data_IF_454014762659
#
_entry.id   IF_454014762659
#
_cell.length_a   1.000
_cell.length_b   1.000
_cell.length_c   1.000
_cell.angle_alpha   90.00
_cell.angle_beta   90.00
_cell.angle_gamma   90.00
#
_symmetry.space_group_name_H-M   'P 1'
#
loop_
_entity.id
_entity.type
_entity.pdbx_description
1 polymer ?
#
# COMPACT_ATOMS: atom_id res chain seq x y z
N UNK A 1 -7.87 2.75 19.54
CA UNK A 1 -6.94 2.07 20.27
C UNK A 1 -6.24 0.70 19.77
N UNK A 2 -5.17 0.58 19.45
CA UNK A 2 -4.53 -0.34 19.33
C UNK A 2 -3.61 -1.20 20.18
N UNK A 3 -3.85 -2.89 20.27
CA UNK A 3 -3.24 -4.01 21.42
C UNK A 3 -2.61 -4.59 20.26
N UNK A 4 -1.42 -5.29 20.78
CA UNK A 4 -0.86 -6.29 20.14
C UNK A 4 -1.55 -7.82 20.06
N UNK A 5 -1.13 -8.31 19.13
CA UNK A 5 -2.07 -9.35 18.07
C UNK A 5 -1.24 -10.97 17.84
N UNK A 6 -2.34 -11.70 17.82
CA UNK A 6 -1.28 -13.22 18.16
C UNK A 6 -1.92 -13.25 16.10
N UNK A 7 -0.93 -13.63 15.35
CA UNK A 7 -1.17 -14.42 13.93
C UNK A 7 -1.23 -15.91 14.59
N UNK A 8 -2.49 -16.47 14.20
CA UNK A 8 -2.59 -17.63 14.28
C UNK A 8 -2.97 -18.64 12.79
N UNK A 9 -1.99 -19.73 13.08
CA UNK A 9 -1.59 -20.69 11.71
C UNK A 9 -2.25 -22.32 11.76
N UNK A 10 -3.54 -22.81 12.01
CA UNK A 10 -3.67 -24.28 12.58
C UNK A 10 -3.50 -24.11 14.00
N UNK A 11 -2.58 -25.29 14.25
CA UNK A 11 -2.49 -25.02 16.18
C UNK A 11 -1.23 -23.84 16.83
N UNK A 12 -0.81 -23.07 15.55
CA UNK A 12 0.27 -22.26 16.21
C UNK A 12 0.38 -20.73 16.47
N UNK A 13 1.00 -20.29 17.22
CA UNK A 13 0.05 -19.03 17.91
C UNK A 13 1.58 -18.51 18.16
N UNK A 14 1.60 -16.92 16.96
CA UNK A 14 2.96 -16.15 16.61
C UNK A 14 2.34 -15.21 17.31
N UNK A 15 3.27 -14.28 18.34
CA UNK A 15 2.74 -12.98 18.74
C UNK A 15 3.65 -11.74 17.91
N UNK A 16 2.78 -10.73 17.45
CA UNK A 16 3.10 -9.76 16.95
C UNK A 16 2.37 -8.37 17.65
N UNK A 17 3.79 -8.04 17.68
CA UNK A 17 3.57 -6.12 18.36
C UNK A 17 3.54 -5.15 17.52
N UNK A 18 1.66 -4.61 17.99
CA UNK A 18 1.72 -3.58 17.21
C UNK A 18 2.34 -2.30 17.67
N UNK A 19 2.60 -1.47 16.51
CA UNK A 19 3.34 -0.24 16.59
C UNK A 19 3.77 0.67 17.83
N UNK A 20 4.13 0.08 19.12
CA UNK A 20 4.34 1.54 20.07
C UNK A 20 4.15 3.09 20.00
N UNK A 21 4.61 3.18 18.84
CA UNK A 21 5.18 4.45 18.72
C UNK A 21 3.96 5.46 18.01
N UNK A 22 2.98 4.87 17.96
CA UNK A 22 1.46 5.65 17.72
C UNK A 22 0.68 6.05 18.53
N UNK A 23 1.35 5.93 20.32
CA UNK A 23 0.61 6.56 21.50
C UNK A 23 0.96 8.05 20.75
N UNK A 24 -0.38 8.65 21.19
CA UNK A 24 -0.34 10.13 20.97
C UNK A 24 -0.66 10.19 19.62
N UNK A 25 -0.07 9.68 18.77
CA UNK A 25 -0.50 10.32 17.60
C UNK A 25 -1.99 10.92 17.07
N UNK A 26 -2.07 11.57 16.14
CA UNK A 26 -3.35 12.17 15.52
C UNK A 26 -3.17 12.19 14.04
N UNK A 27 -3.88 13.13 13.87
CA UNK A 27 -4.57 13.22 12.08
C UNK A 27 -3.57 12.74 10.93
N UNK A 28 -3.00 13.21 10.32
CA UNK A 28 -1.85 12.73 9.31
C UNK A 28 -0.39 12.30 9.90
N UNK A 29 -0.02 12.81 11.24
CA UNK A 29 1.06 12.07 12.21
C UNK A 29 0.69 10.31 12.01
N UNK A 30 -0.38 10.15 12.33
CA UNK A 30 -0.75 8.70 13.05
C UNK A 30 -0.78 8.09 11.29
N UNK A 31 -1.74 8.91 10.08
CA UNK A 31 -1.33 8.11 9.13
C UNK A 31 0.12 7.56 8.84
N UNK A 32 0.67 8.57 8.25
CA UNK A 32 2.24 8.07 8.17
C UNK A 32 2.83 6.86 8.54
N UNK A 33 2.49 7.17 10.02
CA UNK A 33 2.90 5.87 10.85
C UNK A 33 2.82 4.38 10.34
N UNK A 34 1.21 4.79 10.14
CA UNK A 34 0.73 3.19 9.67
C UNK A 34 1.37 2.83 8.50
N UNK A 35 1.31 4.13 7.38
CA UNK A 35 1.91 3.46 6.39
C UNK A 35 3.30 3.20 6.15
N UNK A 36 4.30 3.35 7.25
CA UNK A 36 5.68 2.96 7.40
C UNK A 36 5.80 1.73 8.06
N UNK A 37 4.72 1.44 8.91
CA UNK A 37 5.48 0.16 9.46
C UNK A 37 4.01 -0.94 8.74
N UNK A 38 3.21 -0.82 7.72
CA UNK A 38 2.61 -1.61 6.98
C UNK A 38 1.53 -1.79 7.70
N UNK A 39 1.34 -0.89 8.82
CA UNK A 39 -0.26 -1.79 9.51
C UNK A 39 -1.14 -0.55 9.47
N UNK A 40 -2.23 -1.10 8.36
CA UNK A 40 -3.24 -0.58 8.31
C UNK A 40 -4.22 -1.09 8.71
N UNK A 41 -4.29 -2.21 9.24
CA UNK A 41 -5.16 -3.32 9.36
C UNK A 41 -6.69 -2.77 10.17
N UNK A 42 -7.68 -2.74 9.71
CA UNK A 42 -8.82 -2.53 11.08
C UNK A 42 -9.01 -3.51 11.82
N UNK A 43 -9.06 -4.70 11.72
CA UNK A 43 -9.00 -5.72 12.80
C UNK A 43 -8.09 -5.29 14.10
N UNK A 44 -8.46 -5.99 14.87
CA UNK A 44 -7.60 -5.98 16.77
C UNK A 44 -7.43 -4.26 16.74
N UNK A 45 -8.23 -3.40 16.39
CA UNK A 45 -8.14 -2.02 16.73
C UNK A 45 -9.30 -1.52 17.62
N UNK A 46 -9.76 -0.64 18.70
CA UNK A 46 -10.90 -0.20 18.84
C UNK A 46 -10.94 1.15 18.39
N UNK A 47 -11.77 1.21 17.35
CA UNK A 47 -12.21 2.59 16.75
C UNK A 47 -13.45 3.20 17.58
N UNK A 48 -13.52 4.63 17.46
CA UNK A 48 -14.49 5.30 18.13
C UNK A 48 -15.43 5.63 16.97
N UNK A 49 -17.24 4.87 16.67
CA UNK A 49 -18.10 4.87 16.27
C UNK A 49 -18.14 6.19 15.05
N UNK A 50 -17.90 7.70 15.94
CA UNK A 50 -18.20 8.92 15.47
C UNK A 50 -17.18 9.13 14.60
N UNK A 51 -16.11 8.13 14.38
CA UNK A 51 -14.93 8.34 13.08
C UNK A 51 -15.66 7.79 11.65
N UNK A 52 -16.36 7.04 11.75
CA UNK A 52 -17.14 6.52 10.64
C UNK A 52 -18.65 7.21 10.37
N UNK A 53 -18.91 8.09 11.12
CA UNK A 53 -19.98 9.09 11.15
C UNK A 53 -19.98 10.59 10.53
N UNK A 54 -18.48 11.15 10.20
CA UNK A 54 -17.97 11.85 9.31
C UNK A 54 -18.17 11.37 8.01
N UNK A 55 -18.04 12.06 7.08
CA UNK A 55 -18.21 12.28 5.32
C UNK A 55 -17.07 11.07 5.32
N UNK A 56 -16.85 9.95 5.45
CA UNK A 56 -16.16 9.19 4.76
C UNK A 56 -16.69 8.31 3.49
N UNK A 57 -15.86 8.27 2.13
CA UNK A 57 -16.53 7.70 1.35
C UNK A 57 -16.31 5.91 1.16
N UNK A 58 -17.15 5.18 0.79
CA UNK A 58 -17.23 3.39 0.37
C UNK A 58 -17.22 2.87 -0.96
N UNK A 59 -16.23 2.52 -1.06
CA UNK A 59 -16.28 2.59 -2.47
C UNK A 59 -15.96 0.85 -2.14
N UNK A 60 -16.58 -0.38 -2.68
CA UNK A 60 -16.68 -1.60 -3.17
C UNK A 60 -15.95 -2.57 -3.90
N UNK A 61 -14.45 -2.54 -2.79
CA UNK A 61 -12.90 -2.68 -3.45
C UNK A 61 -12.99 -4.23 -2.81
N UNK A 62 -12.25 -5.07 -3.87
CA UNK A 62 -11.95 -6.87 -3.18
C UNK A 62 -11.07 -6.77 -2.46
N UNK A 63 -9.83 -5.71 -2.45
CA UNK A 63 -8.41 -5.47 -1.81
C UNK A 63 -8.19 -4.24 -1.00
N UNK A 64 -7.41 -4.08 0.01
CA UNK A 64 -7.28 -2.94 0.17
C UNK A 64 -8.19 -2.22 1.42
N UNK A 65 -9.36 -2.39 1.56
CA UNK A 65 -9.95 -1.87 2.12
C UNK A 65 -9.81 -0.90 3.14
N UNK A 66 -8.96 -2.05 4.35
CA UNK A 66 -8.70 -1.41 5.14
C UNK A 66 -6.98 -0.07 5.29
N UNK A 67 -6.53 -0.12 4.36
CA UNK A 67 -5.83 1.02 3.62
C UNK A 67 -6.84 2.25 3.61
N UNK A 68 -7.83 1.52 2.74
CA UNK A 68 -8.76 3.06 1.85
C UNK A 68 -9.46 3.52 2.79
N UNK A 69 -9.52 2.98 4.08
CA UNK A 69 -11.00 3.05 5.25
C UNK A 69 -9.87 4.14 6.33
N UNK A 70 -8.30 3.68 6.61
CA UNK A 70 -7.40 4.30 7.47
C UNK A 70 -7.22 5.92 6.89
N UNK A 71 -7.00 5.69 5.59
CA UNK A 71 -6.67 7.19 5.23
C UNK A 71 -7.50 8.16 4.94
N UNK A 72 -8.72 7.49 5.34
CA UNK A 72 -9.75 8.75 5.98
C UNK A 72 -9.97 9.03 7.09
N UNK A 73 -10.26 7.47 7.93
CA UNK A 73 -10.57 8.46 9.54
C UNK A 73 -9.07 8.76 10.17
N UNK A 74 -8.39 8.48 9.88
CA UNK A 74 -6.99 8.98 10.68
C UNK A 74 -6.75 10.03 10.67
N UNK A 75 -7.75 11.03 9.80
CA UNK A 75 -7.49 12.79 9.28
C UNK A 75 -8.46 13.41 10.81
N UNK A 76 -9.20 12.94 11.63
CA UNK A 76 -10.11 13.00 12.54
C UNK A 76 -10.01 12.28 13.86
N UNK A 77 -8.74 11.41 13.72
CA UNK A 77 -8.40 10.86 15.09
C UNK A 77 -7.35 11.90 15.69
N UNK A 78 -8.01 12.17 17.08
CA UNK A 78 -7.53 13.25 18.13
C UNK A 78 -6.42 12.66 18.92
N UNK A 79 -6.42 11.38 19.08
CA UNK A 79 -5.17 10.75 20.08
C UNK A 79 -5.64 9.14 19.06
N UNK A 80 -4.60 8.30 18.88
CA UNK A 80 -4.36 7.43 18.82
C UNK A 80 -3.82 6.85 20.59
N UNK A 81 -3.75 5.70 21.12
CA UNK A 81 -3.55 4.83 22.13
C UNK A 81 -3.05 3.62 21.92
N UNK A 82 -1.76 2.72 22.69
CA UNK A 82 -1.48 1.85 22.43
C UNK A 82 -1.50 1.39 23.77
N UNK A 83 -2.13 -0.23 23.65
CA UNK A 83 -1.94 -0.97 24.75
C UNK A 83 -1.17 -2.10 25.12
N UNK A 84 0.08 -2.25 25.88
CA UNK A 84 0.49 -3.68 25.97
C UNK A 84 0.64 -4.98 26.03
N UNK A 85 -1.23 -4.62 25.76
CA UNK A 85 -2.07 -5.79 25.64
C UNK A 85 -2.31 -6.95 24.24
N UNK A 86 -2.20 -8.29 24.21
CA UNK A 86 -2.63 -8.79 22.99
C UNK A 86 -4.18 -9.28 23.12
N UNK A 87 -5.02 -8.19 22.28
CA UNK A 87 -6.41 -7.91 22.56
C UNK A 87 -7.15 -9.24 21.08
N UNK A 88 -6.41 -9.28 20.06
CA UNK A 88 -6.74 -10.02 18.98
C UNK A 88 -5.99 -11.03 18.26
N UNK A 89 -6.82 -11.89 17.40
CA UNK A 89 -6.31 -13.26 17.26
C UNK A 89 -6.57 -13.21 15.88
N UNK A 90 -5.67 -13.14 14.75
CA UNK A 90 -5.57 -12.82 13.51
C UNK A 90 -5.56 -14.45 12.83
N UNK A 91 -6.70 -14.94 12.76
CA UNK A 91 -6.32 -16.00 11.95
C UNK A 91 -6.53 -15.95 10.76
N UNK A 92 -5.03 -16.78 9.83
CA UNK A 92 -4.21 -16.67 8.61
C UNK A 92 -5.06 -18.14 8.12
N UNK A 93 -6.10 -18.24 6.96
CA UNK A 93 -6.36 -19.35 6.68
C UNK A 93 -5.77 -18.94 5.32
N UNK A 94 -5.27 -20.68 4.66
CA UNK A 94 -4.94 -20.65 3.06
C UNK A 94 -5.54 -20.74 2.00
N UNK A 95 -7.00 -20.42 2.78
CA UNK A 95 -8.14 -19.73 1.95
C UNK A 95 -8.45 -18.56 1.54
N UNK A 96 -7.55 -17.59 2.46
CA UNK A 96 -7.68 -16.30 2.12
C UNK A 96 -7.85 -15.77 0.80
N UNK A 97 -7.95 -14.65 0.48
CA UNK A 97 -7.96 -13.59 -1.03
C UNK A 97 -6.83 -13.73 -0.96
N UNK A 98 -6.05 -13.06 -0.07
CA UNK A 98 -4.34 -12.51 -0.40
C UNK A 98 -3.45 -14.01 -0.30
N UNK A 99 -3.88 -15.20 0.41
CA UNK A 99 -3.19 -16.08 0.02
C UNK A 99 -3.51 -16.61 -1.36
N UNK A 100 -4.54 -16.83 -2.09
CA UNK A 100 -4.48 -17.44 -3.43
C UNK A 100 -4.07 -16.69 -4.63
N UNK A 101 -3.43 -17.23 -5.30
CA UNK A 101 -2.70 -16.75 -6.38
C UNK A 101 -3.96 -16.94 -7.72
N UNK A 102 -5.03 -15.99 -7.29
CA UNK A 102 -5.73 -15.65 -8.52
C UNK A 102 -6.03 -15.49 -9.75
N UNK A 103 -6.13 -15.30 -10.82
CA UNK A 103 -6.17 -15.05 -12.32
C UNK A 103 -6.81 -13.41 -12.06
N UNK A 104 -7.92 -12.79 -11.49
CA UNK A 104 -8.09 -11.73 -10.91
C UNK A 104 -7.49 -11.00 -9.91
N UNK A 105 -6.37 -11.21 -9.73
CA UNK A 105 -5.70 -10.59 -8.76
C UNK A 105 -5.30 -9.35 -9.40
N UNK A 106 -5.06 -9.04 -10.37
CA UNK A 106 -4.38 -8.15 -11.14
C UNK A 106 -5.83 -7.22 -10.65
N UNK A 107 -6.83 -7.54 -11.47
CA UNK A 107 -7.65 -6.70 -11.55
C UNK A 107 -8.66 -6.30 -10.20
N UNK A 108 -8.36 -6.99 -9.23
CA UNK A 108 -8.54 -6.15 -8.01
C UNK A 108 -7.18 -5.73 -7.17
N UNK A 109 -6.15 -5.54 -7.65
CA UNK A 109 -5.17 -4.63 -7.47
C UNK A 109 -5.13 -3.12 -7.66
N UNK A 110 -6.05 -3.04 -9.41
CA UNK A 110 -5.86 -2.15 -10.09
C UNK A 110 -7.23 -0.86 -9.16
N UNK A 111 -8.18 -2.21 -8.99
CA UNK A 111 -9.44 -1.43 -8.24
C UNK A 111 -8.55 -0.78 -7.15
N UNK A 112 -8.22 -1.32 -6.24
CA UNK A 112 -7.52 -1.22 -4.75
C UNK A 112 -6.77 0.41 -5.19
N UNK A 113 -6.06 0.42 -6.32
CA UNK A 113 -5.20 1.23 -6.66
C UNK A 113 -5.89 2.58 -6.87
N UNK A 114 -6.70 2.40 -7.75
CA UNK A 114 -7.17 3.58 -8.47
C UNK A 114 -8.60 4.49 -7.46
N UNK A 115 -8.45 2.94 -6.36
CA UNK A 115 -9.70 3.74 -5.21
C UNK A 115 -9.05 4.81 -4.40
N UNK A 116 -7.49 4.19 -4.19
CA UNK A 116 -6.74 5.44 -2.89
C UNK A 116 -6.35 6.30 -3.57
N UNK A 117 -6.16 6.14 -4.68
CA UNK A 117 -5.38 7.61 -5.59
C UNK A 117 -6.81 8.53 -5.90
N UNK A 118 -7.68 8.16 -5.87
CA UNK A 118 -8.87 8.96 -5.56
C UNK A 118 -9.17 9.77 -4.61
N UNK A 119 -8.41 9.29 -3.94
CA UNK A 119 -8.55 9.71 -2.04
C UNK A 119 -7.59 11.35 -2.25
N UNK A 120 -6.58 11.19 -3.23
CA UNK A 120 -5.85 12.68 -3.04
C UNK A 120 -6.87 13.54 -3.63
N UNK A 121 -8.24 13.53 -4.51
CA UNK A 121 -8.42 14.48 -5.19
C UNK A 121 -9.62 14.40 -4.02
N UNK A 122 -10.37 13.72 -2.89
CA UNK A 122 -11.02 14.51 -2.29
C UNK A 122 -10.61 14.91 -0.81
N UNK A 123 -9.31 14.25 -0.18
CA UNK A 123 -8.60 14.82 0.79
C UNK A 123 -7.98 15.67 0.54
N UNK A 124 -7.20 16.51 1.33
CA UNK A 124 -6.13 17.32 1.47
C UNK A 124 -5.11 16.88 2.50
N UNK A 125 -4.34 15.39 1.44
CA UNK A 125 -2.90 15.06 2.09
C UNK A 125 -2.06 15.80 2.16
N UNK A 126 -0.69 15.73 3.00
CA UNK A 126 0.15 16.53 3.12
C UNK A 126 1.62 15.77 2.16
N UNK A 127 2.33 16.20 1.47
CA UNK A 127 2.64 15.57 0.00
C UNK A 127 3.73 14.64 0.57
N UNK A 128 3.81 14.34 1.94
CA UNK A 128 4.74 13.52 2.40
C UNK A 128 3.42 11.62 2.58
N UNK A 129 2.79 11.90 2.70
CA UNK A 129 1.52 10.86 2.73
C UNK A 129 1.59 10.79 1.11
N UNK A 130 1.43 11.68 0.40
CA UNK A 130 0.90 11.37 -1.06
C UNK A 130 2.18 10.71 -1.81
N UNK A 131 3.29 11.28 -1.35
CA UNK A 131 4.65 10.63 -2.05
C UNK A 131 4.53 9.04 -1.24
N UNK A 132 4.52 8.74 0.17
CA UNK A 132 4.33 7.70 0.67
C UNK A 132 3.69 6.64 -0.13
N UNK A 133 2.69 6.96 -0.56
CA UNK A 133 1.42 6.08 -1.12
C UNK A 133 1.79 5.57 -2.05
N UNK A 134 2.07 6.59 -3.41
CA UNK A 134 2.69 6.64 -4.47
C UNK A 134 4.05 5.46 -4.31
N UNK A 135 4.58 5.68 -3.70
CA UNK A 135 6.16 5.00 -3.35
C UNK A 135 5.67 3.14 -3.42
N UNK A 136 4.39 3.00 -2.05
CA UNK A 136 3.91 1.89 -2.00
C UNK A 136 3.38 0.98 -3.33
N UNK A 137 3.22 1.93 -3.95
CA UNK A 137 2.27 0.69 -5.13
C UNK A 137 3.01 1.16 -6.49
N UNK A 138 4.33 1.26 -6.29
CA UNK A 138 5.51 1.48 -7.24
C UNK A 138 5.26 -0.33 -7.82
N UNK A 139 5.92 -1.07 -6.94
CA UNK A 139 6.28 -2.54 -7.08
C UNK A 139 5.16 -3.08 -8.06
N UNK A 140 3.91 -2.29 -7.60
CA UNK A 140 2.39 -3.29 -8.46
C UNK A 140 2.79 -2.59 -10.40
N UNK A 141 2.70 -1.50 -10.22
CA UNK A 141 2.84 -0.88 -11.36
C UNK A 141 4.73 -1.30 -12.18
N UNK A 142 5.53 -1.54 -11.55
CA UNK A 142 6.39 -2.03 -12.36
C UNK A 142 6.08 -3.47 -12.90
N UNK A 143 5.36 -4.30 -12.23
CA UNK A 143 4.81 -5.63 -12.55
C UNK A 143 3.83 -5.66 -13.92
N UNK A 144 3.48 -4.42 -13.59
CA UNK A 144 2.31 -3.83 -15.01
C UNK A 144 2.90 -3.86 -16.25
N UNK A 145 3.92 -3.24 -15.79
CA UNK A 145 4.65 -3.15 -17.76
C UNK A 145 5.20 -4.42 -17.80
N UNK A 146 6.40 -4.81 -16.86
CA UNK A 146 6.64 -6.20 -17.59
C UNK A 146 5.66 -7.79 -17.83
N UNK A 147 4.28 -7.24 -16.88
CA UNK A 147 3.24 -7.95 -18.06
C UNK A 147 2.53 -7.63 -19.29
N UNK A 148 2.71 -6.49 -19.02
CA UNK A 148 2.14 -5.64 -20.74
C UNK A 148 0.52 -5.60 -20.00
N UNK A 149 0.15 -5.50 -18.97
CA UNK A 149 -1.59 -5.42 -18.38
C UNK A 149 -1.98 -4.03 -19.07
N UNK A 150 -3.28 -4.28 -19.30
CA UNK A 150 -3.97 -3.09 -20.56
C UNK A 150 -3.82 -1.91 -19.56
N UNK A 151 -4.35 -0.66 -20.48
CA UNK A 151 -3.89 0.83 -19.84
C UNK A 151 -2.90 1.12 -18.63
N UNK A 152 -2.08 0.45 -18.76
CA UNK A 152 -0.92 0.72 -17.98
C UNK A 152 -0.30 1.69 -17.98
N UNK A 153 0.06 2.41 -19.28
CA UNK A 153 0.57 3.46 -19.68
C UNK A 153 -0.71 4.78 -19.59
N UNK A 154 -1.94 4.54 -19.59
CA UNK A 154 -2.77 5.52 -18.92
C UNK A 154 -2.79 5.95 -17.34
N UNK A 155 -2.81 4.78 -16.74
CA UNK A 155 -2.71 4.74 -15.52
C UNK A 155 -1.65 5.79 -15.03
N UNK A 156 -0.34 5.08 -15.18
CA UNK A 156 1.00 5.87 -15.13
C UNK A 156 1.25 7.33 -15.68
N UNK A 157 0.17 7.99 -16.71
CA UNK A 157 0.24 9.24 -17.15
C UNK A 157 -0.49 9.64 -16.08
N UNK A 158 -1.53 9.71 -15.95
CA UNK A 158 -2.63 10.13 -14.66
C UNK A 158 -2.20 10.23 -13.22
N UNK A 159 -1.69 8.90 -12.56
CA UNK A 159 -0.96 8.48 -10.82
C UNK A 159 0.03 9.60 -11.11
N UNK A 160 1.29 9.41 -12.41
CA UNK A 160 2.46 9.62 -12.10
C UNK A 160 3.40 10.72 -12.75
N UNK A 161 2.93 10.73 -14.54
CA UNK A 161 4.16 11.20 -15.42
C UNK A 161 2.79 12.43 -15.26
N UNK A 162 1.68 13.16 -15.70
CA UNK A 162 1.45 14.18 -15.23
C UNK A 162 1.24 15.15 -14.27
N UNK A 163 1.63 14.48 -12.69
CA UNK A 163 1.51 14.87 -10.99
C UNK A 163 3.84 15.70 -11.46
N UNK A 164 3.46 17.00 -11.16
CA UNK A 164 4.70 17.41 -11.87
C UNK A 164 5.35 17.00 -10.19
N UNK A 165 5.31 16.92 -8.95
CA UNK A 165 5.67 16.97 -7.47
C UNK A 165 5.85 15.73 -7.89
N UNK A 166 4.93 14.84 -8.30
CA UNK A 166 5.00 13.08 -7.74
C UNK A 166 6.52 12.82 -8.89
N UNK A 167 6.37 13.38 -10.26
CA UNK A 167 7.87 12.90 -11.11
C UNK A 167 9.10 13.15 -10.64
N UNK A 168 9.11 15.46 -10.01
CA UNK A 168 10.31 15.55 -9.60
C UNK A 168 10.43 14.53 -7.88
N UNK A 169 9.74 14.50 -7.22
CA UNK A 169 9.91 13.05 -5.97
C UNK A 169 10.39 11.60 -6.37
N UNK A 170 10.18 11.56 -8.14
CA UNK A 170 10.78 10.25 -8.47
C UNK A 170 12.15 10.41 -8.74
N UNK A 171 12.56 11.33 -9.96
CA UNK A 171 13.86 11.48 -10.28
C UNK A 171 14.44 11.89 -8.65
N UNK A 172 14.54 12.01 -7.70
CA UNK A 172 15.13 12.52 -6.40
C UNK A 172 15.60 11.23 -5.69
N UNK A 173 14.37 10.87 -5.57
CA UNK A 173 14.41 9.65 -4.11
C UNK A 173 14.71 8.60 -5.07
N UNK A 174 13.99 8.07 -6.28
CA UNK A 174 13.84 6.69 -6.94
C UNK A 174 13.90 6.93 -8.30
N UNK A 175 15.64 6.82 -8.89
CA UNK A 175 15.60 7.19 -10.33
C UNK A 175 15.22 6.49 -10.81
N UNK A 176 15.40 5.05 -10.98
CA UNK A 176 15.16 3.98 -11.56
C UNK A 176 13.63 4.02 -11.65
N UNK A 177 12.67 4.06 -10.66
CA UNK A 177 11.05 4.52 -10.90
C UNK A 177 10.99 5.17 -12.03
N UNK A 178 11.46 6.41 -11.82
CA UNK A 178 11.19 7.25 -12.65
C UNK A 178 11.73 6.76 -14.59
N UNK A 179 12.86 6.41 -14.82
CA UNK A 179 13.55 6.26 -15.73
C UNK A 179 12.37 5.08 -16.14
N UNK A 180 12.14 3.90 -15.24
CA UNK A 180 11.26 2.74 -15.83
C UNK A 180 9.82 3.22 -16.44
N UNK A 181 9.28 4.67 -15.62
CA UNK A 181 7.92 5.06 -15.86
C UNK A 181 7.76 5.87 -17.14
N UNK A 182 9.48 6.46 -17.36
CA UNK A 182 9.42 7.52 -18.36
C UNK A 182 9.63 6.75 -19.59
N UNK A 183 10.64 5.39 -19.30
CA UNK A 183 11.27 4.75 -20.96
C UNK A 183 9.94 4.15 -21.09
N UNK A 184 8.87 3.38 -19.80
CA UNK A 184 7.78 2.68 -20.35
C UNK A 184 6.56 3.78 -21.31
N UNK A 185 6.61 4.60 -21.21
CA UNK A 185 5.79 5.81 -21.63
C UNK A 185 6.26 5.95 -23.19
N UNK A 186 7.15 6.33 -23.44
CA UNK A 186 8.01 6.41 -24.40
C UNK A 186 8.65 5.47 -25.36
N UNK A 187 9.07 4.81 -24.64
CA UNK A 187 9.79 3.02 -25.55
C UNK A 187 9.20 1.71 -24.92
N UNK A 188 8.16 1.61 -24.81
CA UNK A 188 7.34 0.82 -24.25
C UNK A 188 7.90 -0.93 -24.21
N UNK A 189 8.15 -1.29 -25.55
CA UNK A 189 8.93 -2.58 -25.69
C UNK A 189 10.49 -2.59 -25.00
N UNK A 190 11.43 -1.82 -25.36
CA UNK A 190 12.33 -1.73 -24.86
C UNK A 190 12.46 -1.61 -22.96
N UNK A 191 11.80 -0.89 -22.96
CA UNK A 191 11.32 -0.97 -20.71
C UNK A 191 10.87 -1.90 -20.33
N UNK A 192 10.32 -2.71 -21.15
CA UNK A 192 9.75 -4.33 -20.79
C UNK A 192 10.97 -4.73 -20.58
N UNK A 193 11.78 -5.42 -21.82
CA UNK A 193 12.90 -5.93 -21.85
C UNK A 193 14.04 -5.49 -20.64
N UNK A 194 14.53 -4.52 -20.62
CA UNK A 194 15.07 -3.74 -19.33
C UNK A 194 14.60 -4.36 -17.95
N UNK A 195 13.03 -3.85 -17.59
CA UNK A 195 12.59 -4.77 -16.86
C UNK A 195 12.77 -5.93 -16.29
N UNK A 196 12.49 -6.53 -17.43
CA UNK A 196 12.67 -8.21 -17.46
C UNK A 196 13.37 -8.91 -17.15
N UNK A 197 14.85 -8.14 -17.86
CA UNK A 197 16.32 -8.63 -17.50
C UNK A 197 16.46 -7.78 -16.18
N UNK A 198 16.57 -6.81 -15.08
CA UNK A 198 16.75 -6.74 -14.25
C UNK A 198 16.39 -7.60 -13.38
N UNK A 199 15.28 -7.91 -13.58
CA UNK A 199 13.97 -8.95 -13.04
C UNK A 199 14.87 -10.13 -12.17
N UNK A 200 15.26 -11.05 -13.59
CA UNK A 200 15.71 -12.03 -13.62
C UNK A 200 17.62 -11.83 -13.07
N UNK A 201 18.17 -10.59 -13.21
CA UNK A 201 19.13 -10.28 -12.57
C UNK A 201 19.15 -10.71 -11.05
N UNK A 202 18.06 -9.65 -10.57
CA UNK A 202 17.89 -9.77 -8.90
C UNK A 202 17.71 -10.92 -8.25
N UNK A 203 16.86 -12.03 -9.23
CA UNK A 203 16.22 -13.46 -8.80
C UNK A 203 17.79 -14.18 -8.72
N UNK A 204 18.34 -14.12 -9.87
CA UNK A 204 19.92 -14.93 -9.79
C UNK A 204 20.36 -14.60 -8.65
N UNK A 205 20.82 -13.32 -8.27
CA UNK A 205 21.46 -12.75 -7.17
C UNK A 205 20.67 -13.00 -5.64
N UNK A 206 19.72 -13.26 -5.84
CA UNK A 206 19.18 -13.84 -4.23
C UNK A 206 19.25 -15.10 -4.59
N UNK A 207 19.35 -16.42 -5.38
CA UNK A 207 19.59 -17.69 -5.42
C UNK A 207 20.84 -17.82 -4.87
N UNK A 208 21.66 -17.24 -5.30
CA UNK A 208 22.85 -17.22 -5.02
C UNK A 208 23.93 -16.54 -3.49
N UNK A 209 22.99 -15.64 -2.97
CA UNK A 209 22.92 -15.21 -1.65
C UNK A 209 22.27 -16.11 -0.35
N UNK A 210 21.67 -17.56 -0.95
CA UNK A 210 21.48 -18.36 -0.39
C UNK A 210 21.58 -19.45 -0.29
N UNK A 211 23.40 -19.84 -1.12
CA UNK A 211 23.64 -20.96 -1.10
C UNK A 211 24.91 -20.47 -0.18
#
# INVERSE_FOLDING_TARGET
MVGNFYTVYGDNREKNCAISEINGLSGQNLLIDLLNGFCWSLCGRLIRKTLFDERIVYKPIAMGEDLFINMQITLNVKQAAYIELYVYNYVRHSLSVTCRHNDNAITMNIEMVEAIFDLFDIHDYEQRIINKVSLLFFPFFLSCIRKNVPDTDNRLRTYYWNKEEIRSMLWRKRKFFYLACGGYLYFPVLSRIGIEVGWRGISLLRKTRFQ
#
